data_IF_402218010309
#
_entry.id   IF_402218010309
#
_cell.length_a   1.000
_cell.length_b   1.000
_cell.length_c   1.000
_cell.angle_alpha   90.00
_cell.angle_beta   90.00
_cell.angle_gamma   90.00
#
_symmetry.space_group_name_H-M   'P 1'
#
loop_
_entity.id
_entity.type
_entity.pdbx_description
1 polymer ?
#
# COMPACT_ATOMS: atom_id res chain seq x y z
N UNK A 1 -18.38 -36.15 29.79
CA UNK A 1 -18.86 -35.47 28.59
C UNK A 1 -18.26 -34.06 28.66
N UNK A 2 -17.85 -33.26 30.06
CA UNK A 2 -17.13 -32.19 30.26
C UNK A 2 -15.84 -31.61 30.00
N UNK A 3 -15.16 -32.99 29.48
CA UNK A 3 -13.16 -32.39 29.32
C UNK A 3 -13.43 -32.21 27.69
N UNK A 4 -14.33 -32.49 26.83
CA UNK A 4 -14.01 -32.37 25.69
C UNK A 4 -14.33 -30.83 25.65
N UNK A 5 -15.30 -30.25 26.10
CA UNK A 5 -15.40 -28.70 25.55
C UNK A 5 -14.40 -27.72 26.33
N UNK A 6 -13.73 -28.43 27.41
CA UNK A 6 -13.11 -27.19 27.54
C UNK A 6 -11.27 -27.64 26.79
N UNK A 7 -11.19 -28.71 26.51
CA UNK A 7 -10.08 -29.10 25.08
C UNK A 7 -9.92 -28.31 24.20
N UNK A 8 -11.15 -28.03 23.58
CA UNK A 8 -11.83 -27.36 21.91
C UNK A 8 -11.54 -25.86 22.53
N UNK A 9 -12.12 -25.54 23.54
CA UNK A 9 -11.83 -23.89 24.09
C UNK A 9 -10.91 -23.53 24.23
N UNK A 10 -9.90 -24.18 24.62
CA UNK A 10 -8.39 -23.70 25.06
C UNK A 10 -7.53 -23.86 23.56
N UNK A 11 -7.98 -24.87 22.60
CA UNK A 11 -6.93 -25.44 21.49
C UNK A 11 -7.34 -24.30 20.17
N UNK A 12 -8.91 -23.64 20.66
CA UNK A 12 -9.51 -22.92 19.37
C UNK A 12 -9.00 -21.45 19.84
N UNK A 13 -8.48 -20.92 21.34
CA UNK A 13 -8.26 -19.41 21.01
C UNK A 13 -7.01 -19.73 21.14
N UNK A 14 -6.02 -20.41 21.30
CA UNK A 14 -4.82 -20.51 21.49
C UNK A 14 -4.32 -20.67 19.51
N UNK A 15 -5.04 -21.21 18.90
CA UNK A 15 -4.88 -21.09 17.34
C UNK A 15 -4.89 -19.66 16.44
N UNK A 16 -6.33 -19.34 16.76
CA UNK A 16 -6.82 -18.57 16.11
C UNK A 16 -5.80 -17.11 16.11
N UNK A 17 -5.58 -16.82 17.69
CA UNK A 17 -4.83 -15.64 17.65
C UNK A 17 -2.99 -15.39 16.52
N UNK A 18 -2.76 -16.92 17.05
CA UNK A 18 -1.34 -17.57 16.25
C UNK A 18 -1.69 -17.09 14.44
N UNK A 19 -2.72 -17.84 14.05
CA UNK A 19 -3.34 -17.89 12.73
C UNK A 19 -3.58 -16.56 12.55
N UNK A 20 -4.10 -15.51 13.09
CA UNK A 20 -4.68 -14.48 12.72
C UNK A 20 -3.17 -13.49 12.95
N UNK A 21 -2.56 -13.77 13.52
CA UNK A 21 -0.85 -13.03 13.86
C UNK A 21 -0.38 -13.62 11.90
N UNK A 22 0.05 -14.41 11.94
CA UNK A 22 0.41 -15.09 10.45
C UNK A 22 -0.20 -14.60 9.48
N UNK A 23 -1.27 -14.33 9.40
CA UNK A 23 -2.38 -13.42 8.22
C UNK A 23 -1.71 -12.20 7.93
N UNK A 24 -2.00 -11.36 8.97
CA UNK A 24 -1.59 -10.22 9.10
C UNK A 24 0.05 -9.73 8.47
N UNK A 25 1.49 -10.62 9.01
CA UNK A 25 2.04 -10.41 8.76
C UNK A 25 2.44 -10.92 6.84
N UNK A 26 1.70 -11.63 6.48
CA UNK A 26 1.73 -12.18 5.13
C UNK A 26 2.24 -10.84 4.25
N UNK A 27 2.71 -10.98 3.15
CA UNK A 27 3.49 -9.77 2.44
C UNK A 27 2.35 -9.71 1.45
N UNK A 28 1.35 -10.37 1.47
CA UNK A 28 0.39 -10.20 0.09
C UNK A 28 -0.62 -9.08 1.19
N UNK A 29 -0.90 -9.83 1.94
CA UNK A 29 -2.14 -8.85 2.58
C UNK A 29 -1.49 -7.64 3.37
N UNK A 30 -0.43 -7.49 3.80
CA UNK A 30 0.04 -6.18 3.98
C UNK A 30 0.24 -5.43 2.93
N UNK A 31 0.68 -6.12 2.10
CA UNK A 31 0.88 -4.88 0.75
C UNK A 31 -0.64 -4.23 0.19
N UNK A 32 -1.22 -5.36 0.20
CA UNK A 32 -3.05 -5.00 0.22
C UNK A 32 -3.38 -3.67 0.79
N UNK A 33 -3.54 -4.28 2.16
CA UNK A 33 -3.60 -3.14 3.13
C UNK A 33 -3.00 -1.52 2.92
N UNK A 34 -1.24 -1.47 3.09
CA UNK A 34 -1.01 -0.59 2.49
C UNK A 34 -1.36 0.23 1.16
N UNK A 35 -1.63 -0.44 0.39
CA UNK A 35 -2.25 0.20 -0.99
C UNK A 35 -3.30 0.74 -0.96
N UNK A 36 -4.51 0.59 0.27
CA UNK A 36 -6.08 0.65 -0.30
C UNK A 36 -5.64 2.10 1.09
N UNK A 37 -4.54 2.24 2.08
CA UNK A 37 -4.81 3.47 2.81
C UNK A 37 -4.20 4.34 1.99
N UNK A 38 -2.78 3.98 1.51
CA UNK A 38 -2.08 4.96 0.41
C UNK A 38 -3.52 5.15 -0.37
N UNK A 39 -3.64 4.54 -0.94
CA UNK A 39 -4.97 4.91 -2.17
C UNK A 39 -6.16 5.85 -1.81
N UNK A 40 -6.78 5.82 -0.65
CA UNK A 40 -8.08 6.59 -0.34
C UNK A 40 -7.52 7.76 0.35
N UNK A 41 -6.07 7.77 0.49
CA UNK A 41 -5.93 9.00 0.75
C UNK A 41 -5.35 10.27 -0.35
N UNK A 42 -4.20 9.76 -1.40
CA UNK A 42 -4.27 10.13 -2.53
C UNK A 42 -5.56 10.40 -3.63
N UNK A 43 -6.78 9.70 -3.46
CA UNK A 43 -7.92 10.16 -3.52
C UNK A 43 -8.54 11.08 -2.88
N UNK A 44 -8.05 11.33 -2.16
CA UNK A 44 -8.71 12.87 -0.88
C UNK A 44 -7.54 14.02 -1.34
N UNK A 45 -6.44 13.68 -2.53
CA UNK A 45 -5.47 14.63 -2.73
C UNK A 45 -6.14 15.29 -3.91
N UNK A 46 -6.71 14.31 -5.06
CA UNK A 46 -7.29 14.69 -5.94
C UNK A 46 -8.65 14.89 -6.19
N UNK A 47 -9.32 14.38 -5.00
CA UNK A 47 -10.36 15.00 -4.89
C UNK A 47 -10.52 17.00 -4.23
N UNK A 48 -9.82 17.26 -3.27
CA UNK A 48 -9.43 18.70 -2.93
C UNK A 48 -8.37 19.27 -4.26
N UNK A 49 -8.31 18.87 -4.93
CA UNK A 49 -7.47 19.10 -6.58
C UNK A 49 -8.47 19.57 -7.15
N UNK A 50 -9.59 18.49 -7.63
CA UNK A 50 -10.48 19.20 -8.46
C UNK A 50 -11.95 20.27 -7.73
N UNK A 51 -11.71 20.32 -6.37
CA UNK A 51 -12.76 21.07 -5.76
C UNK A 51 -11.66 22.70 -6.28
N UNK A 52 -10.71 22.65 -6.02
CA UNK A 52 -10.17 24.01 -6.17
C UNK A 52 -9.69 24.49 -7.39
N UNK A 53 -10.00 23.38 -8.50
CA UNK A 53 -10.14 23.74 -10.08
C UNK A 53 -11.53 24.45 -9.83
N UNK A 54 -12.35 23.89 -9.34
CA UNK A 54 -13.95 23.88 -9.16
C UNK A 54 -14.45 25.89 -8.94
N UNK A 55 -13.40 25.85 -7.68
CA UNK A 55 -13.52 27.11 -7.00
C UNK A 55 -12.84 28.37 -8.27
N UNK A 56 -12.04 27.95 -8.91
CA UNK A 56 -11.54 28.54 -10.13
C UNK A 56 -12.37 28.92 -11.33
N UNK A 57 -12.78 27.97 -11.58
CA UNK A 57 -14.26 28.53 -12.59
C UNK A 57 -15.46 29.32 -12.42
N UNK A 58 -16.01 28.95 -11.11
CA UNK A 58 -16.71 29.32 -10.18
C UNK A 58 -16.36 30.86 -10.02
N UNK A 59 -15.05 31.35 -9.20
CA UNK A 59 -14.61 32.54 -9.52
C UNK A 59 -14.81 33.16 -10.71
N UNK A 60 -14.66 32.69 -11.76
CA UNK A 60 -14.44 33.43 -13.20
C UNK A 60 -15.75 33.57 -13.77
N UNK A 61 -16.55 32.85 -13.81
CA UNK A 61 -17.80 32.64 -14.02
C UNK A 61 -18.94 33.83 -13.37
N UNK A 62 -18.46 34.18 -11.61
CA UNK A 62 -19.15 35.10 -11.38
C UNK A 62 -18.44 36.19 -11.41
N UNK A 63 -17.00 36.31 -12.00
CA UNK A 63 -16.62 38.21 -12.86
C UNK A 63 -17.72 38.41 -13.84
N UNK A 64 -17.71 36.95 -14.55
CA UNK A 64 -18.44 37.36 -16.20
C UNK A 64 -19.41 37.95 -15.91
N UNK A 65 -20.79 36.96 -14.90
CA UNK A 65 -21.86 37.28 -15.38
C UNK A 65 -22.57 38.21 -14.07
N UNK A 66 -21.75 38.53 -12.73
CA UNK A 66 -22.47 39.53 -11.63
C UNK A 66 -22.36 40.85 -12.36
N UNK A 67 -23.39 41.89 -12.04
CA UNK A 67 -23.21 43.18 -12.09
C UNK A 67 -22.49 43.96 -10.82
N UNK A 68 -22.77 42.90 -9.48
CA UNK A 68 -22.51 43.62 -8.31
C UNK A 68 -20.72 43.18 -8.05
N UNK A 69 -19.89 43.52 -8.18
CA UNK A 69 -18.70 43.23 -8.30
C UNK A 69 -18.23 42.83 -6.64
N UNK A 70 -19.25 42.25 -6.02
CA UNK A 70 -18.96 41.93 -4.99
C UNK A 70 -17.80 40.34 -4.79
N UNK A 71 -16.81 40.96 -4.39
CA UNK A 71 -15.47 39.71 -4.84
C UNK A 71 -15.73 38.93 -3.41
N UNK A 72 -16.35 38.48 -3.39
CA UNK A 72 -16.03 37.15 -2.07
C UNK A 72 -14.59 36.45 -2.39
N UNK A 73 -13.69 37.00 -1.41
CA UNK A 73 -12.45 36.27 -1.63
C UNK A 73 -12.12 34.91 -1.05
N UNK A 74 -13.37 34.82 -0.33
CA UNK A 74 -13.78 33.17 0.23
C UNK A 74 -13.96 31.88 -0.75
N UNK A 75 -13.88 32.16 -2.14
CA UNK A 75 -14.17 31.19 -3.17
C UNK A 75 -13.54 30.03 -3.26
N UNK A 76 -12.11 30.10 -2.75
CA UNK A 76 -10.93 29.65 -3.69
C UNK A 76 -10.32 28.59 -2.55
N UNK A 77 -11.04 27.11 -2.25
CA UNK A 77 -10.13 26.45 -0.81
C UNK A 77 -8.66 25.74 -1.29
N UNK A 78 -7.93 26.97 -1.23
CA UNK A 78 -6.57 26.84 -1.13
C UNK A 78 -6.26 25.98 0.00
N UNK A 79 -6.41 26.34 1.11
CA UNK A 79 -6.52 25.95 2.34
C UNK A 79 -6.76 24.32 2.60
N UNK A 80 -7.83 23.98 1.84
CA UNK A 80 -8.36 22.49 2.03
C UNK A 80 -7.16 21.66 1.18
N UNK A 81 -6.71 22.07 -0.03
CA UNK A 81 -5.76 21.11 -1.03
C UNK A 81 -3.97 21.04 0.01
N UNK A 82 -3.72 22.73 0.65
CA UNK A 82 -2.78 22.59 0.99
C UNK A 82 -2.52 21.25 2.23
N UNK A 83 -3.85 21.07 3.07
CA UNK A 83 -3.99 20.16 4.01
C UNK A 83 -4.28 18.62 3.48
N UNK A 84 -4.75 18.45 2.80
CA UNK A 84 -4.94 17.09 2.16
C UNK A 84 -3.29 16.71 1.58
N UNK A 85 -2.49 17.32 0.96
CA UNK A 85 -1.12 17.35 0.24
C UNK A 85 -0.72 16.94 1.58
N UNK A 86 -0.30 17.88 2.44
CA UNK A 86 0.48 17.82 3.91
C UNK A 86 -0.11 16.46 4.55
N UNK A 87 -1.61 15.68 4.65
CA UNK A 87 -2.10 14.67 4.94
C UNK A 87 -1.70 13.60 4.59
N UNK A 88 -1.76 13.75 2.96
CA UNK A 88 -0.84 12.44 2.50
C UNK A 88 0.80 12.34 2.44
N UNK A 89 1.18 13.47 2.92
CA UNK A 89 2.73 13.39 3.21
C UNK A 89 2.92 12.92 4.53
N UNK A 90 2.22 13.07 5.73
CA UNK A 90 2.28 12.71 6.84
C UNK A 90 1.75 10.81 6.55
N UNK A 91 0.91 10.56 5.91
CA UNK A 91 0.41 9.37 5.70
C UNK A 91 1.44 8.04 5.51
N UNK A 92 2.03 9.03 3.92
CA UNK A 92 3.34 8.05 3.08
C UNK A 92 4.25 7.82 4.25
N UNK A 93 4.51 8.97 4.81
CA UNK A 93 6.02 9.16 5.64
C UNK A 93 5.60 8.14 7.10
N UNK A 94 4.27 8.36 7.25
CA UNK A 94 4.08 7.18 9.07
C UNK A 94 3.95 5.61 8.46
N UNK A 95 3.39 5.46 6.23
CA UNK A 95 3.67 4.15 6.48
C UNK A 95 4.88 3.82 5.92
N UNK A 96 5.92 4.65 5.18
CA UNK A 96 6.93 3.74 5.05
C UNK A 96 7.62 4.03 6.64
N UNK A 97 7.95 4.62 7.30
CA UNK A 97 8.57 4.32 8.64
C UNK A 97 8.03 2.91 9.43
N UNK A 98 6.93 2.44 9.24
CA UNK A 98 5.90 1.31 9.60
C UNK A 98 6.67 0.39 9.25
N UNK A 99 6.41 0.28 7.81
CA UNK A 99 7.28 -1.05 6.86
C UNK A 99 8.73 -1.18 7.11
N UNK A 100 9.95 0.00 7.27
CA UNK A 100 10.92 -0.05 7.69
C UNK A 100 10.91 -0.85 8.93
N UNK A 101 10.15 -0.32 9.65
CA UNK A 101 10.05 -0.83 11.25
C UNK A 101 10.30 -1.95 10.86
N UNK A 102 8.92 -3.20 10.57
CA UNK A 102 8.49 -3.85 10.49
C UNK A 102 9.70 -5.16 10.14
N UNK A 103 10.09 -4.49 8.74
CA UNK A 103 11.41 -5.02 8.11
C UNK A 103 12.46 -5.02 9.34
N UNK A 104 12.94 -4.34 9.89
CA UNK A 104 13.69 -4.34 10.72
C UNK A 104 13.96 -5.17 12.05
N UNK A 105 12.08 -4.95 12.67
CA UNK A 105 12.17 -6.63 13.71
C UNK A 105 12.06 -8.24 13.22
N UNK A 106 11.02 -7.96 12.29
CA UNK A 106 10.81 -9.27 11.56
C UNK A 106 12.07 -9.80 10.59
N UNK A 107 12.21 -9.09 9.76
CA UNK A 107 13.53 -9.48 8.51
C UNK A 107 14.50 -9.52 8.95
N UNK A 108 15.47 -10.60 9.35
CA UNK A 108 16.66 -10.96 9.69
C UNK A 108 17.55 -11.66 8.43
N UNK A 109 16.74 -11.33 7.16
CA UNK A 109 17.26 -11.96 6.12
C UNK A 109 16.48 -11.20 4.93
N UNK A 110 17.70 -10.41 3.91
CA UNK A 110 17.70 -9.46 3.25
C UNK A 110 16.23 -9.76 2.03
N UNK A 111 15.70 -11.18 2.01
CA UNK A 111 15.03 -12.17 1.46
C UNK A 111 13.87 -11.73 1.68
N UNK A 112 13.32 -11.59 3.08
CA UNK A 112 11.69 -11.00 3.71
C UNK A 112 11.82 -9.88 3.65
N UNK A 113 11.87 -9.22 2.33
CA UNK A 113 11.66 -7.71 2.84
C UNK A 113 9.46 -7.62 2.42
N UNK A 114 9.10 -7.40 3.40
CA UNK A 114 7.78 -6.82 3.78
C UNK A 114 7.77 -5.73 3.10
N UNK A 115 6.83 -5.26 1.93
CA UNK A 115 6.60 -4.45 0.99
C UNK A 115 6.56 -5.19 -0.41
N UNK A 116 6.33 -4.34 -1.34
CA UNK A 116 6.11 -4.44 -2.54
C UNK A 116 6.96 -5.27 -3.65
N UNK A 117 7.85 -5.73 -3.05
CA UNK A 117 9.36 -5.93 -3.40
C UNK A 117 9.76 -7.45 -2.93
N UNK A 118 9.52 -8.28 -2.44
CA UNK A 118 9.26 -9.36 -2.00
C UNK A 118 8.86 -10.22 -3.04
N UNK A 119 8.00 -10.59 -3.70
CA UNK A 119 7.15 -11.35 -4.59
C UNK A 119 8.13 -10.94 -5.84
N UNK A 120 8.96 -9.98 -5.99
CA UNK A 120 9.39 -9.74 -7.38
C UNK A 120 10.90 -10.36 -7.22
N UNK A 121 11.58 -10.71 -6.01
CA UNK A 121 12.68 -10.82 -5.75
C UNK A 121 12.75 -12.34 -5.83
N UNK A 122 11.12 -13.07 -5.25
CA UNK A 122 11.51 -14.41 -5.48
C UNK A 122 11.08 -14.81 -7.01
N UNK A 123 10.36 -14.33 -7.01
CA UNK A 123 10.26 -14.15 -9.02
C UNK A 123 11.64 -14.26 -10.19
N UNK A 124 12.41 -13.51 -9.43
CA UNK A 124 13.15 -13.07 -10.46
C UNK A 124 14.36 -15.00 -10.20
N UNK A 125 14.48 -14.71 -8.84
CA UNK A 125 15.21 -16.15 -7.99
C UNK A 125 14.97 -17.29 -9.45
N UNK A 126 13.63 -17.44 -9.12
CA UNK A 126 12.53 -18.69 -9.57
C UNK A 126 13.28 -18.74 -11.08
N UNK A 127 13.16 -17.90 -12.27
CA UNK A 127 13.56 -17.47 -13.56
C UNK A 127 15.00 -17.80 -13.89
N UNK A 128 15.99 -17.31 -12.68
CA UNK A 128 17.31 -17.33 -12.99
C UNK A 128 17.54 -19.16 -12.75
N UNK A 129 17.00 -19.88 -11.92
CA UNK A 129 17.03 -21.30 -11.29
C UNK A 129 16.61 -22.01 -12.30
N UNK A 130 15.25 -21.60 -13.40
CA UNK A 130 15.04 -22.20 -14.67
C UNK A 130 15.73 -22.57 -15.60
N UNK A 131 16.19 -20.63 -16.09
CA UNK A 131 17.35 -20.56 -17.06
C UNK A 131 18.38 -20.82 -16.85
N UNK A 132 19.26 -21.28 -15.41
CA UNK A 132 20.65 -22.25 -15.22
C UNK A 132 19.73 -23.47 -15.40
N UNK A 133 19.06 -24.30 -15.47
CA UNK A 133 18.54 -26.08 -15.67
C UNK A 133 18.64 -25.61 -17.07
N UNK A 134 17.83 -24.72 -17.79
CA UNK A 134 17.72 -24.60 -19.29
C UNK A 134 18.99 -24.59 -19.87
N UNK A 135 19.74 -23.45 -19.72
CA UNK A 135 21.12 -23.34 -20.10
C UNK A 135 22.23 -25.13 -19.96
N UNK A 136 21.73 -25.36 -18.61
CA UNK A 136 22.60 -26.74 -18.44
C UNK A 136 22.08 -27.99 -19.38
N UNK A 137 20.99 -27.97 -19.65
CA UNK A 137 19.93 -28.62 -21.04
C UNK A 137 20.94 -28.40 -22.05
N UNK A 138 20.92 -27.14 -22.40
CA UNK A 138 21.32 -26.71 -24.35
C UNK A 138 22.84 -27.28 -23.84
N UNK A 139 23.78 -27.32 -22.79
CA UNK A 139 24.87 -27.43 -22.77
C UNK A 139 24.86 -29.19 -22.78
N UNK A 140 24.36 -29.77 -22.38
CA UNK A 140 23.93 -31.58 -22.59
C UNK A 140 24.04 -31.85 -23.85
N UNK A 141 22.80 -31.13 -24.38
CA UNK A 141 22.60 -31.28 -25.95
C UNK A 141 23.67 -30.91 -27.07
N UNK A 142 24.19 -29.84 -26.52
CA UNK A 142 25.46 -29.83 -27.21
C UNK A 142 26.67 -30.47 -27.11
N UNK A 143 27.10 -30.87 -25.88
CA UNK A 143 28.18 -32.43 -25.89
C UNK A 143 27.98 -33.55 -25.86
N UNK A 144 26.32 -33.47 -26.28
CA UNK A 144 26.07 -34.51 -26.68
C UNK A 144 26.30 -35.41 -28.98
N UNK A 145 26.11 -33.77 -28.88
CA UNK A 145 26.44 -33.95 -30.79
C UNK A 145 27.80 -33.61 -31.28
#
# INVERSE_FOLDING_TARGET
>A
MQNLHTATDTLMHHSLVVDFRKFLTNDKVMGFAIGVIVGNTFTDVVKSFVSLLAGIVNFFGILIFSSDHILKWQVIPISGFIQAFLSMLLIAGSVFFFVKLLNNVWARNPEEQFGYNATFVETQKLREAQEETNALLRELISKTK
#
